data_IF_085246744433
#
_entry.id   IF_085246744433
#
_cell.length_a   1.000
_cell.length_b   1.000
_cell.length_c   1.000
_cell.angle_alpha   90.00
_cell.angle_beta   90.00
_cell.angle_gamma   90.00
#
_symmetry.space_group_name_H-M   'P 1'
#
loop_
_entity.id
_entity.type
_entity.pdbx_description
1 polymer ?
#
# COMPACT_ATOMS: atom_id res chain seq x y z
N UNK A 1 -13.73 16.48 -9.49
CA UNK A 1 -14.10 15.68 -9.48
C UNK A 1 -12.42 15.08 -8.97
N UNK A 2 -12.00 14.29 -7.84
CA UNK A 2 -10.89 13.84 -7.63
C UNK A 2 -10.58 13.14 -8.76
N UNK A 3 -9.11 13.05 -9.00
CA UNK A 3 -8.29 12.47 -10.11
C UNK A 3 -7.97 11.76 -9.16
N UNK A 4 -8.40 10.20 -9.17
CA UNK A 4 -7.47 9.01 -8.86
C UNK A 4 -6.39 8.88 -9.36
N UNK A 5 -5.24 8.58 -9.16
CA UNK A 5 -4.40 8.06 -9.93
C UNK A 5 -4.01 6.45 -9.39
N UNK A 6 -4.37 5.58 -10.30
CA UNK A 6 -4.04 4.17 -9.81
C UNK A 6 -2.61 3.33 -10.41
N UNK A 7 -1.72 3.02 -9.66
CA UNK A 7 -0.37 2.93 -10.06
C UNK A 7 -0.32 1.28 -9.51
N UNK A 8 -0.04 0.62 -10.96
CA UNK A 8 0.48 -0.92 -10.56
C UNK A 8 1.77 -1.48 -10.97
N UNK A 9 2.68 -2.19 -10.11
CA UNK A 9 3.88 -2.78 -10.05
C UNK A 9 3.89 -4.22 -10.34
N UNK A 10 5.04 -4.46 -10.74
CA UNK A 10 5.13 -6.39 -10.09
C UNK A 10 5.94 -6.31 -8.60
N UNK A 11 5.72 -7.26 -7.71
CA UNK A 11 6.84 -6.81 -6.44
C UNK A 11 6.46 -8.62 -6.35
N UNK A 12 7.66 -9.28 -5.42
CA UNK A 12 7.60 -10.52 -5.23
C UNK A 12 8.38 -10.95 -6.55
N UNK A 13 7.44 -13.03 -7.09
CA UNK A 13 7.53 -13.31 -8.09
C UNK A 13 6.74 -13.35 -8.81
N UNK A 14 5.38 -12.54 -8.34
CA UNK A 14 4.48 -13.26 -9.20
C UNK A 14 3.15 -12.08 -8.86
N UNK A 15 3.86 -11.33 -7.63
CA UNK A 15 2.03 -10.25 -7.07
C UNK A 15 2.02 -9.22 -7.35
N UNK A 16 1.26 -8.61 -7.97
CA UNK A 16 0.81 -6.73 -8.01
C UNK A 16 0.77 -6.49 -6.83
N UNK A 17 1.60 -4.97 -6.52
CA UNK A 17 1.59 -4.26 -6.02
C UNK A 17 0.66 -2.98 -6.38
N UNK A 18 -0.04 -2.24 -6.12
CA UNK A 18 -1.11 -1.34 -6.09
C UNK A 18 -0.85 -0.14 -5.37
N UNK A 19 -0.70 0.87 -6.15
CA UNK A 19 -0.68 2.07 -5.22
C UNK A 19 -2.07 3.22 -5.79
N UNK A 20 -2.70 3.92 -4.79
CA UNK A 20 -3.90 4.35 -5.17
C UNK A 20 -3.94 5.93 -4.57
N UNK A 21 -3.95 7.03 -5.46
CA UNK A 21 -3.23 8.31 -5.12
C UNK A 21 -4.43 9.34 -5.16
N UNK A 22 -5.01 10.00 -4.25
CA UNK A 22 -5.61 11.07 -4.25
C UNK A 22 -5.42 12.55 -4.55
N UNK A 23 -4.60 13.42 -5.71
CA UNK A 23 -4.30 14.42 -5.73
C UNK A 23 -4.55 15.78 -4.63
N UNK A 24 -6.43 15.81 -4.35
CA UNK A 24 -6.40 16.78 -3.86
C UNK A 24 -5.71 17.11 -2.45
N UNK A 25 -6.14 15.41 -1.42
CA UNK A 25 -5.62 14.79 -0.14
C UNK A 25 -4.04 14.58 0.35
N UNK A 26 -3.38 14.37 -0.78
CA UNK A 26 -2.42 14.33 -0.82
C UNK A 26 -2.15 12.48 -0.34
N UNK A 27 -3.14 12.24 -0.23
CA UNK A 27 -3.85 10.51 0.68
C UNK A 27 -3.59 9.54 -0.56
N UNK A 28 -2.53 8.16 -0.13
CA UNK A 28 -2.43 7.65 -0.77
C UNK A 28 -2.73 6.29 -0.10
N UNK A 29 -3.23 5.35 -0.49
CA UNK A 29 -3.59 4.06 -0.02
C UNK A 29 -2.83 2.92 -1.25
N UNK A 30 -2.06 1.77 -0.15
CA UNK A 30 -1.56 0.78 -0.87
C UNK A 30 -2.47 -0.47 -0.69
N UNK A 31 -3.29 -1.28 -1.79
CA UNK A 31 -3.80 -2.20 -1.77
C UNK A 31 -2.52 -3.44 -1.80
N UNK A 32 -3.25 -4.19 0.00
CA UNK A 32 -1.88 -5.21 0.44
C UNK A 32 -0.65 -4.69 0.61
N UNK A 33 0.40 -5.31 1.30
CA UNK A 33 1.74 -4.97 1.81
C UNK A 33 2.90 -6.57 1.09
N UNK A 34 2.68 -6.42 0.28
CA UNK A 34 3.38 -7.77 -0.49
C UNK A 34 4.83 -8.06 0.14
N UNK A 35 5.85 -6.44 -0.22
CA UNK A 35 6.59 -5.95 0.42
C UNK A 35 7.17 -4.77 0.69
N UNK A 36 7.71 -4.52 1.39
CA UNK A 36 7.65 -3.01 2.07
C UNK A 36 8.59 -2.02 1.18
N UNK A 37 10.09 -2.69 0.75
CA UNK A 37 11.03 -2.18 0.07
C UNK A 37 10.61 -2.15 -1.11
N UNK A 38 9.62 -2.61 -1.88
CA UNK A 38 8.61 -2.21 -3.31
C UNK A 38 8.21 -1.19 -3.31
N UNK A 39 7.36 -1.36 -2.34
CA UNK A 39 6.04 0.19 -2.52
C UNK A 39 6.65 1.38 -1.76
N UNK A 40 7.57 1.12 -1.15
CA UNK A 40 8.88 2.04 -0.84
C UNK A 40 9.10 3.07 -1.99
N UNK A 41 10.10 1.99 -2.94
CA UNK A 41 10.27 2.42 -3.62
C UNK A 41 9.30 3.41 -4.85
N UNK A 42 8.24 2.58 -4.95
CA UNK A 42 7.40 3.13 -5.66
C UNK A 42 7.01 4.32 -5.28
N UNK A 43 6.24 4.27 -4.25
CA UNK A 43 6.03 5.83 -3.47
C UNK A 43 7.05 6.96 -3.66
N UNK A 44 9.15 6.84 -3.49
CA UNK A 44 9.41 7.50 -3.89
C UNK A 44 9.36 8.31 -4.86
N UNK A 45 9.71 7.05 -5.72
CA UNK A 45 9.78 7.71 -7.17
C UNK A 45 8.81 8.65 -7.88
N UNK A 46 7.77 8.49 -7.18
CA UNK A 46 6.17 9.71 -7.59
C UNK A 46 6.43 10.66 -6.18
N UNK A 47 7.15 10.97 -4.89
CA UNK A 47 6.89 11.53 -4.05
C UNK A 47 5.48 11.81 -3.26
N UNK A 48 4.99 10.65 -3.81
CA UNK A 48 3.46 10.16 -2.70
C UNK A 48 3.60 10.03 -1.60
N UNK A 49 3.26 10.09 -0.54
CA UNK A 49 2.57 9.97 1.27
C UNK A 49 1.93 8.32 1.63
N UNK A 50 2.44 7.58 1.64
CA UNK A 50 1.38 6.69 2.55
C UNK A 50 0.72 6.68 3.68
N UNK A 51 -0.58 6.85 3.49
CA UNK A 51 -1.87 7.07 4.39
C UNK A 51 -2.82 5.79 4.81
N UNK A 52 -2.49 4.71 4.31
CA UNK A 52 -3.12 3.58 4.07
C UNK A 52 -3.08 2.11 3.34
N UNK A 53 -3.39 1.41 4.12
CA UNK A 53 -2.65 0.14 3.81
C UNK A 53 -4.45 -0.71 4.01
N UNK A 54 -5.12 -1.11 2.94
CA UNK A 54 -6.14 -1.75 2.65
C UNK A 54 -5.73 -3.10 2.42
N UNK A 55 -6.04 -4.28 3.31
CA UNK A 55 -5.33 -6.02 2.94
C UNK A 55 -6.26 -6.22 2.88
N UNK A 56 -6.16 -7.19 1.64
CA UNK A 56 -7.62 -8.17 0.80
C UNK A 56 -7.75 -9.52 2.19
N UNK A 57 -6.58 -10.15 2.74
CA UNK A 57 -6.84 -11.09 3.47
C UNK A 57 -5.26 -10.88 4.36
N UNK A 58 -5.07 -12.29 4.84
CA UNK A 58 -4.54 -12.73 6.05
C UNK A 58 -3.09 -13.24 5.35
N UNK A 59 -3.15 -13.74 4.07
CA UNK A 59 -2.15 -14.65 3.39
C UNK A 59 -0.72 -13.93 3.79
N UNK A 60 0.78 -14.24 4.20
CA UNK A 60 1.93 -13.55 3.67
C UNK A 60 2.30 -12.86 2.63
N UNK A 61 2.13 -12.93 1.36
CA UNK A 61 2.61 -12.19 0.36
C UNK A 61 1.65 -11.34 0.17
N UNK A 62 1.01 -11.05 1.23
CA UNK A 62 -0.34 -9.52 1.11
C UNK A 62 -0.35 -8.86 2.33
N UNK A 63 0.40 -9.43 3.48
CA UNK A 63 0.51 -8.75 4.70
C UNK A 63 1.81 -8.27 5.40
N UNK A 64 2.86 -9.35 4.79
CA UNK A 64 4.43 -9.32 5.03
C UNK A 64 4.95 -7.74 5.34
N UNK A 65 4.58 -6.99 4.32
CA UNK A 65 5.60 -5.54 4.76
C UNK A 65 4.52 -4.69 5.60
N UNK A 66 3.45 -5.28 6.26
CA UNK A 66 2.57 -4.24 7.06
C UNK A 66 2.90 -3.30 7.58
N UNK A 67 3.83 -4.11 8.77
CA UNK A 67 4.54 -3.50 10.12
C UNK A 67 5.02 -2.17 9.85
N UNK A 68 6.05 -2.63 9.27
CA UNK A 68 7.24 -2.18 8.31
C UNK A 68 7.04 -0.58 8.10
N UNK A 69 5.99 -0.65 7.14
CA UNK A 69 5.24 0.73 6.61
C UNK A 69 4.65 1.35 7.50
N UNK A 70 3.79 0.19 8.61
CA UNK A 70 2.95 1.39 9.63
C UNK A 70 4.08 2.32 10.20
N UNK A 71 5.19 1.48 10.67
CA UNK A 71 6.29 1.55 12.02
C UNK A 71 6.91 3.30 11.01
N UNK A 72 7.18 3.03 9.65
CA UNK A 72 7.79 4.53 9.02
C UNK A 72 6.72 5.43 8.72
N UNK A 73 5.72 5.14 7.91
CA UNK A 73 4.73 5.89 7.68
C UNK A 73 3.45 6.69 8.78
N UNK A 74 3.57 5.72 9.77
CA UNK A 74 2.19 6.20 10.81
C UNK A 74 0.90 5.94 9.96
N UNK A 75 0.59 5.02 9.16
CA UNK A 75 -0.46 4.70 7.66
C UNK A 75 -1.37 3.21 9.19
N UNK A 76 -2.46 4.27 8.76
CA UNK A 76 -3.65 3.06 8.83
C UNK A 76 -3.64 2.05 8.44
N UNK A 77 -4.05 0.90 8.80
CA UNK A 77 -4.28 -0.55 8.32
C UNK A 77 -5.65 -0.54 8.33
N UNK A 78 -5.88 -1.42 7.39
CA UNK A 78 -7.48 -1.67 7.62
C UNK A 78 -7.58 -3.08 6.86
N UNK A 79 -8.23 -4.18 7.13
CA UNK A 79 -8.54 -5.59 6.94
C UNK A 79 -9.75 -5.93 7.25
N UNK A 80 -10.31 -7.07 6.88
CA UNK A 80 -11.13 -7.70 6.68
C UNK A 80 -11.53 -8.42 8.62
N UNK A 81 -12.49 -8.18 8.95
CA UNK A 81 -12.91 -7.78 10.37
C UNK A 81 -12.44 -9.36 10.97
N UNK A 82 -12.75 -10.36 9.86
CA UNK A 82 -12.82 -11.98 10.60
C UNK A 82 -11.02 -12.60 10.39
N UNK A 83 -10.55 -11.37 9.90
CA UNK A 83 -8.94 -12.47 9.89
C UNK A 83 -7.95 -10.87 9.98
N UNK A 84 -8.45 -9.77 10.88
CA UNK A 84 -7.71 -9.31 11.34
C UNK A 84 -7.27 -9.53 12.89
#
# INVERSE_FOLDING_TARGET
>A
MSHLDVHQFICRSDNYGVLVHDHPSGATAAIDAPDADAIEGELKKRGWQLTHIFTTHHHPDHVEGNLELKEKYGCTIIGPRNEA
#
